data_IF_714786187105
#
_entry.id   IF_714786187105
#
_cell.length_a   1.000
_cell.length_b   1.000
_cell.length_c   1.000
_cell.angle_alpha   90.00
_cell.angle_beta   90.00
_cell.angle_gamma   90.00
#
_symmetry.space_group_name_H-M   'P 1'
#
loop_
_entity.id
_entity.type
_entity.pdbx_description
1 polymer ?
#
# COMPACT_ATOMS: atom_id res chain seq x y z
N UNK A 1 8.50 -15.25 20.88
CA UNK A 1 7.87 -15.85 19.36
C UNK A 1 8.43 -16.11 18.17
N UNK A 2 8.45 -16.33 17.47
CA UNK A 2 8.97 -16.89 15.76
C UNK A 2 7.67 -16.35 14.90
N UNK A 3 7.92 -15.06 14.28
CA UNK A 3 6.40 -15.27 13.14
C UNK A 3 7.02 -15.06 11.89
N UNK A 4 6.21 -16.09 11.23
CA UNK A 4 6.79 -16.02 9.49
C UNK A 4 5.12 -14.98 9.02
N UNK A 5 6.29 -13.97 8.03
CA UNK A 5 5.23 -13.15 7.42
C UNK A 5 5.18 -13.55 5.79
N UNK A 6 4.27 -14.05 5.66
CA UNK A 6 3.72 -14.60 4.12
C UNK A 6 3.52 -13.53 2.90
N UNK A 7 3.85 -13.08 2.25
CA UNK A 7 3.76 -12.23 0.87
C UNK A 7 3.88 -12.30 -0.43
N UNK A 8 3.48 -11.49 -1.57
CA UNK A 8 3.52 -12.20 -2.70
C UNK A 8 4.34 -10.78 -3.62
N UNK A 9 4.97 -10.61 -4.24
CA UNK A 9 5.45 -10.17 -5.17
C UNK A 9 4.84 -9.25 -5.97
N UNK A 10 3.37 -8.84 -6.20
CA UNK A 10 2.22 -8.84 -7.05
C UNK A 10 2.29 -6.89 -7.18
N UNK A 11 2.60 -6.21 -6.23
CA UNK A 11 3.16 -5.04 -5.69
C UNK A 11 3.86 -4.53 -4.84
N UNK A 12 4.86 -3.70 -4.47
CA UNK A 12 5.42 -3.11 -3.23
C UNK A 12 4.51 -2.60 -2.24
N UNK A 13 3.38 -2.55 -2.24
CA UNK A 13 2.53 -1.95 -0.70
C UNK A 13 2.23 -3.20 0.13
N UNK A 14 1.56 -4.77 -0.52
CA UNK A 14 1.78 -5.68 0.66
C UNK A 14 3.00 -5.71 1.10
N UNK A 15 4.62 -6.03 0.25
CA UNK A 15 5.46 -6.53 1.27
C UNK A 15 5.79 -5.02 2.24
N UNK A 16 5.54 -3.64 1.75
CA UNK A 16 5.93 -2.86 2.58
C UNK A 16 5.02 -2.66 4.11
N UNK A 17 3.97 -3.18 4.14
CA UNK A 17 3.02 -3.72 4.87
C UNK A 17 3.44 -4.66 6.07
N UNK A 18 3.81 -5.53 5.36
CA UNK A 18 4.40 -6.64 6.11
C UNK A 18 5.82 -6.47 6.89
N UNK A 19 6.75 -5.74 5.87
CA UNK A 19 8.20 -5.11 6.48
C UNK A 19 7.40 -3.75 7.72
N UNK A 20 6.56 -3.38 7.86
CA UNK A 20 6.28 -2.42 8.84
C UNK A 20 6.16 -3.36 9.78
N UNK A 21 5.22 -4.44 9.73
CA UNK A 21 4.96 -5.33 11.12
C UNK A 21 6.43 -6.25 11.35
N UNK A 22 7.08 -6.59 10.49
CA UNK A 22 8.63 -7.27 10.53
C UNK A 22 9.42 -5.91 11.68
N UNK A 23 9.47 -4.89 11.23
CA UNK A 23 10.23 -4.09 11.90
C UNK A 23 9.88 -4.10 13.24
N UNK A 24 8.40 -3.63 13.80
CA UNK A 24 7.98 -3.67 14.96
C UNK A 24 8.52 -4.78 15.86
N UNK A 25 8.01 -5.67 15.41
CA UNK A 25 8.33 -7.38 16.03
C UNK A 25 9.63 -7.23 16.55
N UNK A 26 10.68 -7.44 15.72
CA UNK A 26 12.06 -7.06 15.52
C UNK A 26 12.23 -6.21 16.99
N UNK A 27 11.35 -5.05 16.64
CA UNK A 27 12.11 -3.83 17.66
C UNK A 27 11.35 -4.59 19.45
N UNK A 28 10.73 -5.40 18.78
CA UNK A 28 10.31 -6.10 20.36
C UNK A 28 10.91 -7.41 20.96
N UNK A 29 12.41 -7.78 19.85
CA UNK A 29 13.02 -8.92 20.34
C UNK A 29 12.53 -9.98 19.86
N UNK A 30 11.43 -10.14 18.88
CA UNK A 30 10.59 -11.58 18.48
C UNK A 30 11.50 -11.57 16.83
N UNK A 31 11.54 -13.22 16.68
CA UNK A 31 12.48 -13.73 15.34
C UNK A 31 11.22 -13.79 14.27
N UNK A 32 11.64 -13.01 13.26
CA UNK A 32 10.76 -12.56 12.10
C UNK A 32 11.42 -13.13 10.62
N UNK A 33 10.73 -14.06 10.18
CA UNK A 33 11.33 -14.68 8.65
C UNK A 33 10.40 -13.91 7.54
N UNK A 34 10.35 -13.13 6.23
CA UNK A 34 10.02 -12.78 5.60
C UNK A 34 9.77 -13.57 4.44
N UNK A 35 9.24 -14.40 3.88
CA UNK A 35 8.78 -15.00 2.63
C UNK A 35 7.94 -14.73 1.33
N UNK A 36 8.38 -14.50 0.74
CA UNK A 36 7.12 -14.46 -0.70
C UNK A 36 6.47 -15.80 -0.98
N UNK A 37 5.30 -15.90 -0.48
CA UNK A 37 4.87 -17.04 -0.82
C UNK A 37 4.46 -17.66 -2.38
N UNK A 38 4.48 -17.17 -3.09
CA UNK A 38 4.47 -17.60 -4.39
C UNK A 38 5.73 -18.26 -4.77
N UNK A 39 6.75 -17.97 -4.23
CA UNK A 39 8.97 -19.13 -4.60
C UNK A 39 8.54 -20.44 -4.02
N UNK A 40 7.47 -20.43 -3.31
CA UNK A 40 7.24 -22.26 -2.50
C UNK A 40 6.53 -22.94 -3.55
N UNK A 41 6.01 -22.53 -4.79
CA UNK A 41 5.64 -23.04 -5.79
C UNK A 41 7.38 -23.51 -6.97
N UNK A 42 6.45 -23.58 -8.02
CA UNK A 42 7.84 -23.92 -8.98
C UNK A 42 8.00 -22.36 -9.73
N UNK A 43 9.60 -22.17 -9.54
CA UNK A 43 9.87 -20.79 -9.55
C UNK A 43 9.45 -20.13 -11.28
N UNK A 44 9.34 -20.54 -11.67
CA UNK A 44 8.78 -20.59 -13.62
C UNK A 44 7.42 -20.07 -13.46
N UNK A 45 6.18 -20.99 -12.57
CA UNK A 45 4.68 -20.45 -12.25
C UNK A 45 4.75 -19.15 -11.42
N UNK A 46 5.39 -19.18 -10.62
CA UNK A 46 5.28 -17.49 -10.00
C UNK A 46 5.68 -16.14 -10.68
N UNK A 47 6.80 -16.20 -11.66
CA UNK A 47 7.22 -15.10 -12.36
C UNK A 47 6.67 -14.74 -13.49
N UNK A 48 5.47 -16.18 -14.15
CA UNK A 48 4.75 -16.07 -15.33
C UNK A 48 3.28 -15.28 -14.61
N UNK A 49 2.75 -15.66 -13.39
CA UNK A 49 1.43 -15.08 -13.15
C UNK A 49 2.35 -14.01 -12.16
N UNK A 50 2.84 -13.40 -12.00
CA UNK A 50 3.31 -12.27 -11.31
C UNK A 50 3.15 -11.07 -12.40
N UNK A 51 4.30 -11.85 -13.30
CA UNK A 51 4.41 -11.08 -14.87
C UNK A 51 3.10 -10.34 -16.17
N UNK A 52 2.37 -11.70 -15.82
CA UNK A 52 0.57 -11.92 -16.53
C UNK A 52 0.01 -10.55 -15.65
N UNK A 53 -0.18 -10.86 -14.58
CA UNK A 53 -1.06 -9.40 -13.25
C UNK A 53 -0.43 -8.75 -13.65
N UNK A 54 0.88 -7.96 -13.65
CA UNK A 54 1.37 -6.79 -13.40
C UNK A 54 1.16 -6.21 -15.60
N UNK A 55 1.49 -7.01 -16.18
CA UNK A 55 1.32 -6.84 -17.65
C UNK A 55 -0.13 -6.13 -17.59
N UNK A 56 -0.96 -6.84 -17.78
CA UNK A 56 -2.66 -6.54 -17.32
C UNK A 56 -2.80 -5.66 -16.95
N UNK A 57 -2.55 -4.88 -15.51
CA UNK A 57 -2.80 -4.04 -15.15
C UNK A 57 -1.73 -2.95 -15.86
N UNK A 58 -0.83 -3.13 -16.00
CA UNK A 58 -0.33 -1.43 -16.90
C UNK A 58 -0.68 -1.73 -18.30
N UNK A 59 -1.20 -2.51 -18.94
CA UNK A 59 -1.49 -2.27 -20.36
C UNK A 59 -2.76 -2.41 -20.07
N UNK A 60 -3.79 -2.69 -19.81
CA UNK A 60 -5.45 -2.88 -20.25
C UNK A 60 -5.91 -2.85 -19.10
N UNK A 61 -5.75 -1.49 -18.40
CA UNK A 61 -6.65 -1.48 -16.97
C UNK A 61 -7.56 -1.13 -17.11
N UNK A 62 -8.82 -1.04 -18.44
CA UNK A 62 -9.73 -1.60 -18.50
C UNK A 62 -10.31 -2.93 -18.38
N UNK A 63 -9.66 -3.48 -18.57
CA UNK A 63 -9.35 -5.42 -18.90
C UNK A 63 -9.09 -5.53 -17.23
N UNK A 64 -8.70 -5.11 -16.43
CA UNK A 64 -7.99 -5.14 -15.13
C UNK A 64 -9.30 -5.08 -14.19
N UNK A 65 -10.03 -3.63 -14.62
CA UNK A 65 -11.77 -3.12 -13.96
C UNK A 65 -12.27 -4.21 -14.38
N UNK A 66 -12.50 -4.95 -15.43
CA UNK A 66 -13.57 -6.22 -15.71
C UNK A 66 -13.54 -7.74 -15.16
N UNK A 67 -12.23 -7.50 -15.18
CA UNK A 67 -11.87 -9.02 -14.09
C UNK A 67 -12.14 -8.88 -12.76
N UNK A 68 -11.92 -7.56 -11.89
CA UNK A 68 -12.22 -7.04 -10.78
C UNK A 68 -13.75 -7.22 -10.49
N UNK A 69 -14.67 -6.25 -11.46
CA UNK A 69 -16.02 -7.10 -11.47
C UNK A 69 -16.22 -8.28 -11.36
N UNK A 70 -15.97 -8.99 -12.64
CA UNK A 70 -16.16 -10.30 -12.38
C UNK A 70 -15.99 -11.30 -11.00
N UNK A 71 -14.35 -10.72 -10.67
CA UNK A 71 -14.54 -10.98 -8.94
C UNK A 71 -15.51 -11.01 -8.02
N UNK A 72 -15.74 -9.50 -8.14
CA UNK A 72 -17.03 -9.01 -7.12
C UNK A 72 -18.30 -10.16 -7.39
N UNK A 73 -18.44 -10.62 -8.62
CA UNK A 73 -20.00 -11.28 -8.48
C UNK A 73 -19.49 -12.69 -8.28
N UNK A 74 -18.44 -13.25 -8.97
CA UNK A 74 -18.15 -15.09 -8.54
C UNK A 74 -17.63 -15.05 -6.77
N UNK A 75 -17.31 -13.88 -6.47
CA UNK A 75 -16.76 -14.22 -4.95
C UNK A 75 -17.70 -14.56 -4.29
N UNK A 76 -17.97 -15.94 -3.45
CA UNK A 76 -18.24 -15.69 -2.66
C UNK A 76 -18.32 -17.00 -1.56
N UNK A 77 -18.93 -17.35 -0.21
CA UNK A 77 -18.43 -17.61 0.47
C UNK A 77 -18.73 -18.76 0.55
N UNK A 78 -19.54 -19.95 0.04
CA UNK A 78 -19.69 -20.80 -0.24
C UNK A 78 -19.08 -21.58 -1.66
N UNK A 79 -19.04 -20.87 -2.60
CA UNK A 79 -18.21 -21.75 -3.99
C UNK A 79 -16.53 -20.98 -3.88
N UNK A 80 -15.29 -22.04 -3.59
CA UNK A 80 -14.21 -21.15 -3.92
C UNK A 80 -14.20 -21.22 -5.12
N UNK A 81 -13.19 -20.12 -5.29
CA UNK A 81 -13.07 -19.78 -6.90
C UNK A 81 -11.40 -20.44 -7.45
N UNK A 82 -11.20 -20.27 -8.66
CA UNK A 82 -10.20 -20.93 -9.29
C UNK A 82 -8.89 -20.20 -8.94
N UNK A 83 -8.85 -18.92 -8.36
CA UNK A 83 -7.83 -18.66 -7.31
C UNK A 83 -7.60 -19.15 -6.50
N UNK A 84 -8.28 -19.15 -5.57
CA UNK A 84 -8.39 -20.32 -4.43
C UNK A 84 -7.57 -21.58 -4.98
N UNK A 85 -8.52 -22.59 -5.88
CA UNK A 85 -7.65 -23.80 -6.08
C UNK A 85 -6.17 -23.54 -6.50
N UNK A 86 -5.66 -22.91 -7.34
CA UNK A 86 -4.88 -21.92 -7.54
C UNK A 86 -3.23 -21.82 -6.33
N UNK A 87 -3.85 -21.48 -5.32
CA UNK A 87 -3.25 -21.31 -3.90
C UNK A 87 -3.46 -22.40 -3.17
N UNK A 88 -4.05 -23.14 -2.90
CA UNK A 88 -4.72 -24.11 -2.57
C UNK A 88 -2.94 -25.25 -2.96
N UNK A 89 -2.29 -25.31 -4.05
CA UNK A 89 -1.68 -26.04 -4.26
C UNK A 89 0.04 -25.52 -3.73
N UNK A 90 0.25 -24.64 -3.32
CA UNK A 90 1.08 -24.30 -2.29
C UNK A 90 0.78 -25.32 -1.13
N UNK A 91 -0.08 -25.39 -0.53
CA UNK A 91 -0.42 -26.12 0.84
C UNK A 91 0.39 -26.90 1.42
N UNK A 92 0.85 -27.70 0.90
CA UNK A 92 2.15 -28.72 1.30
C UNK A 92 3.22 -28.31 1.51
N UNK A 93 3.87 -27.42 0.54
CA UNK A 93 5.25 -26.81 0.70
C UNK A 93 5.55 -25.88 1.60
N UNK A 94 4.32 -24.95 1.81
CA UNK A 94 3.99 -24.09 3.14
C UNK A 94 4.08 -24.71 4.31
N UNK A 95 3.29 -26.15 4.85
CA UNK A 95 2.88 -26.99 5.73
C UNK A 95 4.08 -27.17 5.85
N UNK A 96 5.44 -27.96 5.71
CA UNK A 96 6.48 -28.38 5.43
C UNK A 96 7.67 -26.63 6.30
N UNK A 97 7.28 -25.65 5.25
CA UNK A 97 8.04 -24.71 5.54
C UNK A 97 7.70 -24.14 7.39
N UNK A 98 6.51 -24.66 7.49
CA UNK A 98 5.82 -24.17 9.27
C UNK A 98 6.58 -25.02 10.23
N UNK A 99 6.18 -25.89 10.04
CA UNK A 99 6.99 -26.85 11.04
C UNK A 99 8.64 -27.31 10.40
N UNK A 100 9.18 -27.11 9.82
CA UNK A 100 10.54 -26.88 9.67
C UNK A 100 11.29 -25.45 10.80
N UNK A 101 10.50 -24.53 9.90
CA UNK A 101 10.78 -23.38 11.00
C UNK A 101 10.58 -23.26 12.63
N UNK A 102 9.53 -24.23 12.88
CA UNK A 102 9.00 -23.59 14.28
C UNK A 102 8.40 -22.56 14.35
N UNK A 103 7.30 -22.20 13.45
CA UNK A 103 6.69 -20.93 13.50
C UNK A 103 5.50 -20.88 14.85
N UNK A 104 5.53 -19.63 15.27
CA UNK A 104 4.36 -20.12 16.68
C UNK A 104 3.22 -19.16 15.73
N UNK A 105 3.65 -18.22 15.01
CA UNK A 105 2.04 -17.61 13.99
C UNK A 105 2.48 -17.07 12.85
N UNK A 106 1.88 -17.20 11.85
CA UNK A 106 1.58 -16.57 10.61
C UNK A 106 0.57 -15.25 10.34
N UNK A 107 1.16 -14.84 9.62
CA UNK A 107 1.29 -13.12 9.13
C UNK A 107 0.65 -12.68 7.53
N UNK A 108 -0.28 -12.23 6.83
CA UNK A 108 -0.32 -12.43 5.70
C UNK A 108 -0.78 -10.82 5.41
N UNK A 109 0.02 -9.94 4.72
CA UNK A 109 -0.26 -8.92 3.56
C UNK A 109 -0.95 -9.17 2.52
N UNK A 110 -1.50 -10.26 2.65
CA UNK A 110 -1.95 -10.30 0.67
C UNK A 110 -2.76 -11.91 0.81
N UNK A 111 -3.96 -11.63 -0.03
CA UNK A 111 -4.63 -12.13 -0.13
C UNK A 111 -4.16 -13.70 -0.32
N UNK A 112 -3.37 -14.33 -1.44
CA UNK A 112 -2.74 -15.49 -1.74
C UNK A 112 -2.65 -16.29 -0.99
N UNK A 113 -1.72 -16.31 0.04
CA UNK A 113 -1.28 -16.44 1.09
C UNK A 113 -2.46 -17.10 2.36
N UNK A 114 -3.21 -15.95 2.04
CA UNK A 114 -5.03 -16.14 2.78
C UNK A 114 -5.45 -17.25 2.58
N UNK A 115 -5.17 -17.44 1.16
CA UNK A 115 -6.38 -18.73 0.65
C UNK A 115 -5.53 -19.92 0.98
N UNK A 116 -4.31 -19.75 0.51
CA UNK A 116 -3.39 -21.04 1.07
C UNK A 116 -3.77 -21.88 2.14
N UNK A 117 -3.50 -20.45 3.22
CA UNK A 117 -3.71 -20.86 4.83
C UNK A 117 -5.11 -21.62 5.22
N UNK A 118 -6.05 -20.65 4.74
CA UNK A 118 -7.75 -21.25 4.38
C UNK A 118 -7.43 -22.83 4.08
N UNK A 119 -6.99 -23.06 2.77
CA UNK A 119 -7.01 -24.55 2.72
C UNK A 119 -6.40 -25.42 3.46
N UNK A 120 -5.10 -25.10 4.09
CA UNK A 120 -4.71 -26.00 5.16
C UNK A 120 -5.70 -26.03 6.58
N UNK A 121 -6.47 -25.12 6.77
CA UNK A 121 -7.24 -25.25 8.09
C UNK A 121 -8.21 -26.22 7.85
N UNK A 122 -8.76 -26.13 6.87
CA UNK A 122 -9.64 -26.90 6.17
C UNK A 122 -9.24 -28.56 6.27
N UNK A 123 -8.29 -28.51 6.02
CA UNK A 123 -7.47 -29.98 6.14
C UNK A 123 -6.51 -30.27 7.15
N UNK A 124 -7.11 -29.90 8.37
CA UNK A 124 -5.79 -29.97 9.31
C UNK A 124 -4.34 -29.97 8.93
N UNK A 125 -4.42 -29.19 8.28
CA UNK A 125 -2.23 -28.98 7.77
C UNK A 125 -1.74 -27.82 8.44
N UNK A 126 -2.26 -27.01 9.85
CA UNK A 126 -2.16 -26.03 9.72
C UNK A 126 -1.93 -26.02 11.66
N UNK A 127 -1.17 -26.16 12.17
CA UNK A 127 -0.45 -25.97 13.57
C UNK A 127 -0.97 -24.80 14.65
N UNK A 128 -0.74 -23.80 13.67
CA UNK A 128 -0.45 -22.80 14.24
C UNK A 128 -1.59 -21.74 13.99
N UNK A 129 -1.62 -20.16 14.49
CA UNK A 129 -2.67 -19.47 14.07
C UNK A 129 -1.94 -18.37 12.98
N UNK A 130 -3.27 -17.88 12.53
CA UNK A 130 -3.07 -16.94 11.13
C UNK A 130 -3.37 -15.60 11.37
N UNK A 131 -3.22 -14.64 11.03
CA UNK A 131 -3.59 -13.24 11.20
C UNK A 131 -3.41 -13.10 9.66
N UNK A 132 -4.42 -12.23 8.87
CA UNK A 132 -4.67 -11.15 7.78
C UNK A 132 -4.41 -10.16 7.51
N UNK A 133 -3.48 -9.40 6.64
CA UNK A 133 -4.11 -7.63 7.04
C UNK A 133 -4.62 -7.31 5.15
N UNK A 134 -5.36 -6.73 5.32
CA UNK A 134 -6.11 -5.85 3.84
C UNK A 134 -5.67 -4.64 3.39
N UNK A 135 -5.24 -4.66 2.56
CA UNK A 135 -4.38 -3.20 2.47
C UNK A 135 -4.47 -2.31 1.51
N UNK A 136 -6.13 -2.09 1.18
CA UNK A 136 -7.19 -1.51 0.15
C UNK A 136 -7.78 -1.29 1.27
N UNK A 137 -8.65 -0.14 1.18
CA UNK A 137 -10.16 0.75 1.99
C UNK A 137 -11.08 0.27 1.22
N UNK A 138 -11.64 -0.68 0.97
CA UNK A 138 -12.54 -1.85 0.65
C UNK A 138 -12.39 -3.25 0.50
N UNK A 139 -13.38 -4.01 0.71
CA UNK A 139 -13.21 -5.37 0.86
C UNK A 139 -12.61 -5.89 -0.57
N UNK A 140 -11.92 -5.99 -1.00
CA UNK A 140 -11.44 -6.65 -2.13
C UNK A 140 -12.00 -8.12 -2.44
N UNK A 141 -12.49 -8.54 -3.80
CA UNK A 141 -12.78 -10.09 -4.03
C UNK A 141 -12.26 -11.31 -3.75
N UNK A 142 -12.44 -12.35 -2.97
CA UNK A 142 -12.03 -13.28 -2.80
C UNK A 142 -11.92 -13.30 -1.25
N UNK A 143 -12.04 -12.47 -0.26
CA UNK A 143 -11.50 -12.12 0.98
C UNK A 143 -12.86 -12.75 1.87
N UNK A 144 -13.76 -13.62 1.64
CA UNK A 144 -14.88 -13.99 2.26
C UNK A 144 -14.81 -15.35 1.55
N UNK A 145 -13.64 -15.91 0.84
CA UNK A 145 -13.16 -16.97 0.75
C UNK A 145 -12.31 -17.67 1.76
N UNK A 146 -12.03 -16.81 2.65
CA UNK A 146 -10.64 -17.11 3.65
C UNK A 146 -11.27 -16.84 4.56
N UNK A 147 -10.51 -17.70 5.70
CA UNK A 147 -10.52 -18.40 6.98
C UNK A 147 -9.70 -18.34 8.41
N UNK A 148 -9.12 -16.66 8.10
CA UNK A 148 -8.02 -16.71 8.79
C UNK A 148 -8.21 -16.62 10.32
N UNK A 149 -7.79 -16.42 11.56
CA UNK A 149 -8.05 -16.47 12.76
C UNK A 149 -8.65 -15.03 13.16
N UNK A 150 -7.69 -13.70 12.75
CA UNK A 150 -8.40 -12.38 12.58
C UNK A 150 -8.07 -11.79 11.08
N UNK A 151 -8.25 -11.19 10.86
CA UNK A 151 -8.72 -9.94 9.93
C UNK A 151 -8.09 -8.73 9.96
N UNK A 152 -6.61 -8.27 10.05
CA UNK A 152 -6.73 -6.62 10.24
C UNK A 152 -7.09 -5.70 9.39
N UNK A 153 -8.19 -4.77 8.88
CA UNK A 153 -8.96 -4.17 8.31
C UNK A 153 -8.64 -2.54 8.63
N UNK A 154 -8.20 -1.80 7.29
CA UNK A 154 -7.93 -0.44 7.47
C UNK A 154 -8.68 0.68 8.38
N UNK A 155 -10.08 0.23 8.08
CA UNK A 155 -10.86 1.30 8.96
C UNK A 155 -12.45 0.59 9.43
N UNK A 156 -12.57 1.31 10.39
CA UNK A 156 -13.91 0.85 10.92
C UNK A 156 -15.23 0.51 10.73
N UNK A 157 -15.33 1.65 9.20
CA UNK A 157 -16.21 2.02 8.88
C UNK A 157 -16.34 0.85 7.74
N UNK A 158 -15.49 0.30 7.33
CA UNK A 158 -15.33 -1.08 6.47
C UNK A 158 -15.93 -2.32 7.04
N UNK A 159 -15.56 -2.64 8.74
CA UNK A 159 -16.28 -3.64 9.29
C UNK A 159 -17.41 -4.06 8.61
N UNK A 160 -18.84 -3.29 8.42
CA UNK A 160 -20.20 -3.75 7.55
C UNK A 160 -20.00 -3.61 6.02
N UNK A 161 -18.98 -3.27 5.76
CA UNK A 161 -19.10 -4.16 3.98
C UNK A 161 -18.24 -5.29 4.06
N UNK A 162 -16.94 -5.60 4.90
CA UNK A 162 -16.26 -6.97 5.58
C UNK A 162 -18.21 -7.92 6.10
N UNK A 163 -18.75 -7.50 6.54
CA UNK A 163 -19.56 -8.47 7.39
C UNK A 163 -20.50 -8.67 6.04
N UNK A 164 -21.11 -7.94 5.62
CA UNK A 164 -22.11 -8.06 4.32
C UNK A 164 -21.45 -9.31 3.41
N UNK A 165 -20.19 -9.15 2.80
CA UNK A 165 -19.57 -9.90 2.37
C UNK A 165 -19.07 -11.32 3.17
N UNK A 166 -19.31 -11.51 3.99
CA UNK A 166 -19.17 -13.04 4.90
C UNK A 166 -18.08 -13.14 6.19
N UNK A 167 -17.40 -12.20 6.07
CA UNK A 167 -16.69 -12.34 7.36
C UNK A 167 -16.99 -12.17 8.96
N UNK A 168 -16.94 -12.84 9.53
CA UNK A 168 -17.09 -12.57 10.35
C UNK A 168 -16.92 -11.27 11.76
N UNK A 169 -17.79 -10.94 12.20
CA UNK A 169 -17.52 -9.83 13.06
C UNK A 169 -16.26 -9.39 14.35
N UNK A 170 -16.17 -10.82 14.55
CA UNK A 170 -15.73 -10.94 16.06
C UNK A 170 -14.33 -11.50 15.29
N UNK A 171 -13.63 -11.25 14.03
CA UNK A 171 -12.69 -11.57 13.85
C UNK A 171 -11.97 -10.62 12.93
N UNK A 172 -12.97 -9.80 13.05
CA UNK A 172 -12.61 -8.30 12.13
C UNK A 172 -11.64 -7.27 13.03
N UNK A 173 -10.76 -6.62 13.06
CA UNK A 173 -9.67 -6.06 13.75
C UNK A 173 -9.71 -4.75 13.00
N UNK A 174 -10.05 -3.53 13.41
CA UNK A 174 -9.58 -2.27 12.06
C UNK A 174 -8.46 -1.57 12.95
N UNK A 175 -7.47 -1.86 13.07
CA UNK A 175 -6.43 -1.48 13.62
C UNK A 175 -5.76 -0.49 12.55
N UNK A 176 -6.25 -0.46 10.86
CA UNK A 176 -5.52 0.53 10.20
C UNK A 176 -4.54 -0.52 9.20
N UNK A 177 -3.86 0.19 8.37
CA UNK A 177 -2.99 -0.76 7.40
C UNK A 177 -1.64 0.01 8.01
N UNK A 178 -0.57 -1.61 8.47
CA UNK A 178 0.24 -0.78 8.90
C UNK A 178 1.72 0.23 8.25
N UNK A 179 2.54 0.90 8.45
CA UNK A 179 2.97 1.35 7.91
C UNK A 179 4.67 1.56 8.83
N UNK A 180 5.79 1.62 8.29
CA UNK A 180 6.82 1.66 8.89
C UNK A 180 7.00 2.68 9.94
N UNK A 181 7.66 2.55 10.50
CA UNK A 181 8.47 3.31 12.20
C UNK A 181 8.68 5.15 11.42
N UNK A 182 9.43 4.98 10.39
CA UNK A 182 9.56 5.87 10.01
C UNK A 182 8.38 7.00 9.25
N UNK A 183 7.49 6.52 8.81
CA UNK A 183 6.34 7.30 8.59
C UNK A 183 5.57 7.61 9.84
N UNK A 184 5.85 6.89 10.87
CA UNK A 184 5.03 7.79 11.91
C UNK A 184 6.04 8.56 13.09
N UNK A 185 7.27 8.89 12.65
CA UNK A 185 8.10 9.64 13.18
C UNK A 185 7.96 10.88 12.12
N UNK A 186 8.04 12.59 12.19
CA UNK A 186 7.90 13.46 11.99
C UNK A 186 9.29 14.02 12.04
N UNK A 187 9.83 14.79 10.89
CA UNK A 187 11.12 15.63 10.85
C UNK A 187 10.93 16.62 10.33
N UNK A 188 11.03 17.81 11.37
CA UNK A 188 10.60 19.16 10.94
C UNK A 188 11.03 19.66 9.17
N UNK A 189 10.15 20.01 8.55
CA UNK A 189 10.12 20.39 7.00
C UNK A 189 11.84 21.10 6.84
N UNK A 190 12.31 21.87 7.77
CA UNK A 190 13.81 22.61 7.45
C UNK A 190 14.64 22.16 7.16
N UNK A 191 14.92 20.82 8.54
CA UNK A 191 15.91 19.46 8.70
C UNK A 191 15.67 18.30 7.35
N UNK A 192 14.57 17.60 7.36
CA UNK A 192 14.08 17.31 6.08
C UNK A 192 14.38 17.62 4.72
N UNK A 193 14.25 18.76 4.43
CA UNK A 193 14.57 19.56 3.10
C UNK A 193 16.21 19.70 3.17
N UNK A 194 17.13 19.98 4.10
CA UNK A 194 18.48 19.93 4.20
C UNK A 194 19.25 18.69 4.11
N UNK A 195 18.42 17.32 4.68
CA UNK A 195 18.83 16.06 4.44
C UNK A 195 18.45 15.46 2.90
N UNK A 196 17.42 16.01 2.58
CA UNK A 196 16.96 15.72 1.19
C UNK A 196 17.70 16.72 -0.21
N UNK A 197 18.75 17.54 0.41
CA UNK A 197 19.62 18.33 -0.49
C UNK A 197 18.94 19.66 -1.15
N UNK A 198 17.42 20.03 -0.74
CA UNK A 198 16.12 20.74 -1.29
C UNK A 198 16.73 22.09 -0.54
N UNK A 199 16.06 22.99 -1.67
CA UNK A 199 16.22 24.37 -0.82
C UNK A 199 15.37 24.50 0.25
N UNK A 200 15.97 25.54 1.69
CA UNK A 200 14.53 25.37 2.57
C UNK A 200 13.56 26.20 2.30
N UNK A 201 13.44 27.28 1.73
CA UNK A 201 12.51 28.06 1.62
C UNK A 201 11.28 28.31 0.43
N UNK A 202 11.98 27.37 -0.08
CA UNK A 202 11.06 26.92 -1.44
C UNK A 202 10.16 25.80 -1.48
N UNK A 203 8.99 26.20 -1.88
CA UNK A 203 7.82 25.46 -2.03
C UNK A 203 8.11 23.92 -2.62
N UNK A 204 7.30 22.84 -2.43
CA UNK A 204 8.04 22.09 -2.92
C UNK A 204 6.78 21.20 -3.03
N UNK A 205 6.79 20.10 -4.42
CA UNK A 205 5.70 19.54 -4.72
C UNK A 205 6.50 18.24 -4.39
N UNK A 206 5.82 17.06 -4.29
CA UNK A 206 6.70 15.38 -4.77
C UNK A 206 5.53 14.93 -5.33
N UNK A 207 6.35 14.25 -6.34
CA UNK A 207 5.22 13.48 -7.02
C UNK A 207 5.78 11.87 -6.80
N UNK A 208 5.29 11.27 -6.96
CA UNK A 208 5.31 9.69 -6.89
C UNK A 208 3.70 8.76 -7.10
N UNK A 209 4.24 7.53 -8.20
CA UNK A 209 3.52 6.95 -9.19
C UNK A 209 3.52 5.44 -8.10
N UNK A 210 4.18 4.96 -7.33
CA UNK A 210 4.27 4.04 -6.79
C UNK A 210 5.53 3.36 -7.35
N UNK A 211 6.01 1.72 -6.93
CA UNK A 211 6.85 1.31 -7.73
C UNK A 211 7.17 1.21 -9.05
N UNK A 212 5.88 1.11 -9.77
CA UNK A 212 5.62 0.73 -11.26
C UNK A 212 5.64 1.70 -12.18
N UNK A 213 5.37 2.42 -11.66
CA UNK A 213 5.39 3.99 -12.28
C UNK A 213 4.41 4.41 -13.31
N UNK A 214 3.05 4.28 -13.11
CA UNK A 214 1.78 4.07 -13.76
C UNK A 214 1.33 5.14 -14.05
N UNK A 215 0.62 5.60 -15.32
CA UNK A 215 0.20 6.46 -15.88
C UNK A 215 1.02 7.79 -16.70
N UNK A 216 0.98 8.55 -17.17
CA UNK A 216 1.66 9.34 -17.89
C UNK A 216 2.22 10.65 -17.32
N UNK A 217 3.05 10.16 -16.44
CA UNK A 217 3.56 10.41 -15.15
C UNK A 217 4.78 11.53 -15.55
N UNK A 218 5.70 11.43 -16.30
CA UNK A 218 6.26 12.45 -17.36
C UNK A 218 5.94 13.85 -18.11
N UNK A 219 4.45 13.44 -18.21
CA UNK A 219 3.36 14.12 -19.31
C UNK A 219 3.01 15.35 -18.03
N UNK A 220 2.27 14.65 -16.80
CA UNK A 220 2.07 15.16 -15.53
C UNK A 220 2.89 16.20 -15.37
N UNK A 221 4.55 15.11 -14.92
CA UNK A 221 5.79 16.28 -14.49
C UNK A 221 5.62 17.58 -15.42
N UNK A 222 6.05 17.43 -16.60
CA UNK A 222 5.69 18.59 -17.60
C UNK A 222 5.18 19.30 -17.75
N UNK A 223 3.42 19.15 -17.34
CA UNK A 223 2.73 19.61 -17.64
C UNK A 223 2.47 20.82 -15.70
N UNK A 224 2.83 20.16 -14.83
CA UNK A 224 3.01 20.81 -13.44
C UNK A 224 4.19 21.83 -13.87
N UNK A 225 5.31 21.43 -14.03
CA UNK A 225 6.13 22.39 -14.18
C UNK A 225 6.40 23.46 -14.88
N UNK A 226 5.78 23.55 -16.31
CA UNK A 226 4.91 24.55 -16.70
C UNK A 226 4.04 25.36 -16.32
N UNK A 227 3.70 25.35 -15.03
CA UNK A 227 2.37 25.63 -14.37
C UNK A 227 3.01 26.30 -12.94
N UNK A 228 4.82 25.99 -12.68
CA UNK A 228 5.20 25.99 -11.79
C UNK A 228 5.72 27.63 -11.59
N UNK A 229 5.95 28.39 -10.54
CA UNK A 229 6.52 29.76 -10.25
C UNK A 229 8.19 29.73 -10.30
N UNK A 230 9.15 30.54 -10.15
CA UNK A 230 10.44 30.58 -10.17
C UNK A 230 10.47 29.96 -8.82
N UNK A 231 9.91 29.94 -7.71
CA UNK A 231 10.34 29.97 -6.58
C UNK A 231 9.95 28.35 -5.98
N UNK A 232 8.62 27.75 -7.13
CA UNK A 232 8.42 26.04 -6.65
C UNK A 232 9.27 24.84 -7.38
N UNK A 233 9.40 24.17 -6.59
CA UNK A 233 10.37 23.08 -6.61
C UNK A 233 9.70 21.99 -6.93
N UNK A 234 10.02 20.83 -7.87
CA UNK A 234 9.34 19.67 -7.83
C UNK A 234 9.71 18.91 -7.72
N UNK A 235 10.17 17.32 -6.74
CA UNK A 235 10.60 15.97 -6.18
C UNK A 235 9.83 15.01 -7.21
N UNK A 236 10.41 14.42 -8.09
CA UNK A 236 9.80 12.79 -8.35
C UNK A 236 10.34 11.96 -8.21
N UNK A 237 9.71 10.98 -7.19
CA UNK A 237 10.31 9.05 -7.09
C UNK A 237 9.67 8.46 -7.84
N UNK A 238 10.83 8.19 -8.89
CA UNK A 238 10.14 7.14 -10.07
C UNK A 238 10.50 5.37 -10.02
N UNK A 239 10.80 5.30 -8.26
CA UNK A 239 10.54 4.08 -7.67
C UNK A 239 12.23 3.10 -8.93
N UNK A 240 11.28 2.09 -8.88
CA UNK A 240 12.26 1.10 -9.54
C UNK A 240 12.42 1.32 -11.33
N UNK A 241 11.20 2.10 -12.08
CA UNK A 241 10.95 2.11 -13.34
C UNK A 241 12.30 3.28 -13.86
N UNK A 242 13.24 2.05 -14.28
CA UNK A 242 14.48 3.34 -14.70
C UNK A 242 14.32 3.67 -16.23
N UNK A 243 13.45 3.33 -16.91
CA UNK A 243 13.43 3.72 -18.10
C UNK A 243 12.52 5.29 -18.04
N UNK A 244 11.66 5.27 -16.94
CA UNK A 244 10.98 6.96 -16.69
C UNK A 244 12.29 7.55 -16.15
N UNK A 245 12.94 7.33 -15.06
CA UNK A 245 14.12 7.91 -14.75
C UNK A 245 14.64 8.40 -15.37
N UNK A 246 15.23 7.58 -16.03
CA UNK A 246 15.94 7.96 -17.91
C UNK A 246 15.53 8.95 -18.72
N UNK A 247 14.22 8.62 -18.66
CA UNK A 247 13.46 10.30 -19.49
C UNK A 247 13.44 11.26 -18.93
N UNK A 248 12.95 11.51 -17.58
CA UNK A 248 12.74 13.10 -16.93
C UNK A 248 14.42 12.92 -16.96
N UNK A 249 15.09 12.64 -15.83
CA UNK A 249 16.24 13.30 -16.03
C UNK A 249 16.80 13.87 -16.95
N UNK A 250 17.02 13.21 -18.48
CA UNK A 250 17.13 14.11 -19.52
C UNK A 250 16.16 14.91 -19.86
N UNK A 251 14.79 14.75 -19.96
CA UNK A 251 13.98 16.31 -19.62
C UNK A 251 14.25 17.02 -18.92
N UNK A 252 14.51 17.27 -17.53
CA UNK A 252 14.93 18.12 -16.78
C UNK A 252 16.55 18.75 -16.43
N UNK A 253 17.19 18.34 -17.09
CA UNK A 253 18.66 18.20 -16.97
C UNK A 253 19.23 19.72 -16.84
N UNK A 254 18.33 20.30 -17.23
CA UNK A 254 18.89 22.23 -17.23
C UNK A 254 17.67 22.98 -16.64
N UNK A 255 17.04 22.09 -15.28
CA UNK A 255 16.30 22.74 -14.70
C UNK A 255 16.35 22.60 -12.91
N UNK A 256 17.20 23.07 -12.68
CA UNK A 256 17.78 23.08 -11.06
C UNK A 256 16.96 22.65 -10.16
N UNK A 257 15.34 23.51 -10.37
CA UNK A 257 14.00 23.12 -9.14
C UNK A 257 13.32 21.63 -9.42
N UNK A 258 14.01 20.59 -10.12
CA UNK A 258 13.37 19.83 -10.85
C UNK A 258 14.37 18.29 -10.22
N UNK A 259 14.13 17.77 -9.24
CA UNK A 259 15.03 16.26 -8.62
C UNK A 259 14.23 15.31 -8.74
N UNK A 260 14.88 14.42 -9.77
CA UNK A 260 14.68 13.10 -10.71
C UNK A 260 15.28 12.07 -9.81
N UNK A 261 14.54 11.08 -8.76
CA UNK A 261 15.28 10.32 -8.26
C UNK A 261 14.23 8.88 -8.39
N UNK A 262 15.32 7.78 -8.51
CA UNK A 262 15.39 6.31 -9.02
C UNK A 262 14.53 5.71 -7.20
N UNK A 263 14.67 4.50 -7.00
CA UNK A 263 14.16 4.14 -6.30
C UNK A 263 14.80 4.43 -4.82
N UNK A 264 14.35 5.06 -3.57
CA UNK A 264 14.63 5.69 -2.84
C UNK A 264 14.18 5.29 -1.41
N UNK A 265 14.73 4.86 -0.35
CA UNK A 265 14.51 4.57 1.26
C UNK A 265 14.06 5.55 2.24
N UNK A 266 13.82 6.31 1.85
CA UNK A 266 14.11 7.76 2.39
C UNK A 266 12.44 8.55 1.52
N UNK A 267 11.79 7.79 1.32
CA UNK A 267 10.44 8.28 1.10
C UNK A 267 9.61 9.06 2.24
N UNK A 268 9.91 8.38 3.57
CA UNK A 268 9.35 9.15 4.44
C UNK A 268 9.81 10.86 4.50
N UNK A 269 10.92 10.90 4.76
CA UNK A 269 12.05 11.89 4.43
C UNK A 269 11.57 12.92 3.40
N UNK A 270 11.29 12.85 2.24
CA UNK A 270 10.44 13.15 1.06
C UNK A 270 9.20 13.57 1.92
N UNK A 271 8.40 13.13 1.96
CA UNK A 271 7.44 13.78 2.79
C UNK A 271 7.09 14.27 3.66
N UNK A 272 8.10 14.32 4.53
CA UNK A 272 8.76 15.70 5.52
C UNK A 272 8.94 16.91 4.66
N UNK A 273 9.81 16.82 3.37
CA UNK A 273 10.76 18.05 2.44
C UNK A 273 8.98 18.81 2.06
N UNK A 274 8.37 18.12 1.48
CA UNK A 274 7.42 18.89 0.34
C UNK A 274 6.44 19.12 1.12
N UNK A 275 5.45 19.73 0.35
CA UNK A 275 4.48 20.66 0.92
C UNK A 275 3.22 20.09 0.34
N UNK A 276 3.18 19.55 -1.03
CA UNK A 276 2.06 18.73 -1.69
C UNK A 276 2.42 17.61 -2.02
N UNK A 277 2.01 16.36 -1.57
CA UNK A 277 1.90 14.84 -2.83
C UNK A 277 0.92 14.74 -4.35
N UNK A 278 1.62 14.57 -5.35
CA UNK A 278 0.54 14.07 -6.40
C UNK A 278 1.26 12.45 -6.42
N UNK A 279 0.09 11.50 -6.14
CA UNK A 279 0.26 10.15 -5.92
C UNK A 279 -0.78 9.00 -6.52
N UNK A 280 -0.86 8.07 -6.68
CA UNK A 280 -2.25 7.25 -7.28
C UNK A 280 -2.82 6.70 -5.42
N UNK A 281 -4.00 6.46 -5.83
CA UNK A 281 -4.46 5.70 -4.35
C UNK A 281 -4.27 5.01 -4.47
N UNK A 282 -3.08 4.21 -4.11
CA UNK A 282 -2.48 3.22 -3.34
C UNK A 282 -2.67 2.57 -1.78
N UNK A 283 -3.42 1.59 -1.30
CA UNK A 283 -3.82 1.72 0.01
C UNK A 283 -2.39 2.01 1.22
N UNK A 284 -1.90 1.70 0.53
CA UNK A 284 -0.39 1.78 1.59
C UNK A 284 0.21 3.28 1.05
N UNK A 285 0.51 3.74 0.19
CA UNK A 285 1.30 4.84 -0.31
C UNK A 285 -0.28 5.87 0.41
N UNK A 286 -1.20 5.29 0.14
CA UNK A 286 -2.47 6.88 0.80
C UNK A 286 -2.51 6.75 2.16
N UNK A 287 -1.99 5.48 2.98
CA UNK A 287 -1.98 5.41 4.71
C UNK A 287 -0.70 6.16 5.02
N UNK A 288 0.30 5.76 4.04
CA UNK A 288 1.61 6.67 4.70
C UNK A 288 1.69 8.09 4.66
N UNK A 289 0.96 9.02 3.65
CA UNK A 289 0.62 9.78 3.33
C UNK A 289 -0.21 10.62 4.42
N UNK A 290 -1.24 9.66 5.05
CA UNK A 290 -2.17 10.30 5.44
C UNK A 290 -1.43 10.28 6.98
N UNK A 291 -0.73 9.46 7.83
CA UNK A 291 0.06 9.33 8.71
C UNK A 291 1.17 10.34 8.72
N UNK A 292 1.53 10.96 7.46
CA UNK A 292 2.72 12.05 7.74
C UNK A 292 1.82 13.54 7.38
N UNK A 293 0.53 13.08 7.37
CA UNK A 293 -0.24 14.58 7.26
C UNK A 293 0.03 15.36 6.81
N UNK A 294 0.40 14.94 5.25
CA UNK A 294 0.96 15.59 3.73
C UNK A 294 -0.49 15.79 3.02
N UNK A 295 -0.52 17.53 2.53
CA UNK A 295 -1.70 17.59 1.81
C UNK A 295 -1.44 16.61 0.33
N UNK A 296 -2.83 15.96 0.09
CA UNK A 296 -2.63 14.88 -0.99
C UNK A 296 -3.52 14.85 -2.18
N UNK A 297 -3.33 14.67 -3.07
CA UNK A 297 -3.55 14.99 -4.64
C UNK A 297 -3.80 13.69 -5.03
N UNK A 298 -4.81 12.12 -5.04
CA UNK A 298 -5.31 11.39 -6.19
C UNK A 298 -5.11 11.83 -7.71
N UNK A 299 -4.34 10.78 -8.12
CA UNK A 299 -4.17 11.06 -10.01
C UNK A 299 -4.67 10.10 -10.09
N UNK A 300 -3.83 9.76 -11.11
CA UNK A 300 -4.91 8.17 -12.03
C UNK A 300 -4.97 7.42 -11.32
N UNK A 301 -5.70 6.40 -11.45
CA UNK A 301 -6.22 5.39 -10.44
C UNK A 301 -6.62 4.24 -11.36
N UNK A 302 -6.42 3.33 -10.80
CA UNK A 302 -6.49 1.63 -11.75
C UNK A 302 -7.91 1.37 -11.20
N UNK A 303 -9.08 0.89 -11.91
CA UNK A 303 -9.97 0.47 -11.93
C UNK A 303 -10.39 -1.04 -10.92
N UNK A 304 -10.91 -0.43 -10.04
CA UNK A 304 -10.91 -1.09 -8.70
C UNK A 304 -10.89 -0.77 -7.72
N UNK A 305 -9.97 -1.63 -6.70
CA UNK A 305 -9.56 -1.38 -5.22
C UNK A 305 -9.31 0.26 -5.19
N UNK A 306 -8.74 0.71 -6.22
CA UNK A 306 -7.87 1.81 -6.07
C UNK A 306 -8.83 3.49 -5.83
N UNK A 307 -10.20 2.87 -6.96
CA UNK A 307 -10.76 3.60 -7.32
C UNK A 307 -11.83 3.69 -5.73
N UNK A 308 -11.91 2.88 -4.82
CA UNK A 308 -12.62 2.82 -3.51
C UNK A 308 -11.84 3.23 -2.72
N UNK A 309 -10.69 2.95 -2.77
CA UNK A 309 -9.21 3.83 -1.92
C UNK A 309 -9.53 5.39 -2.10
N UNK A 310 -9.78 5.86 -3.36
CA UNK A 310 -9.70 7.20 -3.25
C UNK A 310 -10.73 7.79 -3.15
N UNK A 311 -12.22 7.30 -3.60
CA UNK A 311 -13.29 7.60 -2.69
C UNK A 311 -13.39 8.10 -1.40
N UNK A 312 -12.92 7.09 -0.54
CA UNK A 312 -12.84 6.61 1.08
C UNK A 312 -12.08 7.87 1.45
N UNK A 313 -11.12 8.39 0.69
CA UNK A 313 -9.97 9.67 1.06
C UNK A 313 -10.84 10.53 0.67
N UNK A 314 -11.49 10.87 -0.70
CA UNK A 314 -11.98 12.54 -0.85
C UNK A 314 -13.19 12.38 0.12
N UNK A 315 -13.99 11.14 0.33
CA UNK A 315 -15.10 11.88 0.94
C UNK A 315 -15.16 11.80 2.48
N UNK A 316 -13.80 11.97 3.13
CA UNK A 316 -13.10 12.06 4.40
C UNK A 316 -12.39 12.93 4.38
N UNK A 317 -12.30 14.13 3.71
CA UNK A 317 -11.76 15.19 2.94
C UNK A 317 -9.94 15.14 3.61
N UNK A 318 -9.31 14.10 3.90
CA UNK A 318 -7.91 13.68 3.71
C UNK A 318 -7.90 13.57 2.57
N UNK A 319 -7.93 13.83 1.51
CA UNK A 319 -7.28 13.82 0.15
C UNK A 319 -8.10 14.97 -1.15
N UNK A 320 -8.03 15.35 -1.83
CA UNK A 320 -8.44 15.67 -3.14
C UNK A 320 -8.01 14.83 -4.35
N UNK A 321 -9.11 14.39 -4.90
CA UNK A 321 -9.13 13.79 -6.64
C UNK A 321 -9.72 14.42 -7.86
N UNK A 322 -9.08 13.96 -8.84
CA UNK A 322 -9.44 14.29 -9.89
C UNK A 322 -9.36 13.06 -11.40
N UNK A 323 -9.92 12.96 -11.90
CA UNK A 323 -9.76 12.15 -13.35
C UNK A 323 -8.32 13.02 -14.52
N UNK A 324 -8.86 14.28 -14.13
CA UNK A 324 -8.32 15.05 -14.89
C UNK A 324 -6.77 15.68 -15.04
N UNK A 325 -5.97 15.65 -15.47
CA UNK A 325 -4.79 16.12 -15.20
C UNK A 325 -4.66 17.76 -14.83
N UNK A 326 -5.09 18.54 -15.61
CA UNK A 326 -5.02 19.61 -15.54
C UNK A 326 -6.22 20.30 -13.91
N UNK A 327 -6.88 19.61 -13.60
CA UNK A 327 -7.58 19.97 -12.38
C UNK A 327 -6.89 19.51 -11.41
N UNK A 328 -6.39 18.38 -11.13
CA UNK A 328 -4.97 17.67 -10.37
C UNK A 328 -4.29 18.79 -10.28
N UNK A 329 -3.57 19.41 -10.92
CA UNK A 329 -1.84 20.06 -10.83
C UNK A 329 -3.56 21.68 -10.47
N UNK A 330 -4.34 22.08 -10.83
CA UNK A 330 -4.81 23.44 -9.58
C UNK A 330 -5.48 22.97 -8.60
N UNK A 331 -6.18 21.87 -7.98
CA UNK A 331 -5.91 21.77 -7.38
C UNK A 331 -4.96 21.51 -6.02
N UNK A 332 -3.56 21.00 -6.58
CA UNK A 332 -2.34 20.59 -5.98
C UNK A 332 -1.74 22.11 -5.75
N UNK A 333 -1.57 23.73 -6.78
CA UNK A 333 -1.34 24.21 -6.92
C UNK A 333 -2.61 25.15 -5.96
N UNK A 334 -3.46 24.74 -5.50
CA UNK A 334 -4.20 25.74 -4.72
C UNK A 334 -4.28 25.69 -3.78
N UNK A 335 -4.00 24.12 -2.75
CA UNK A 335 -3.15 23.48 -1.79
C UNK A 335 -2.47 24.15 -1.39
N UNK A 336 -1.08 24.29 -2.60
CA UNK A 336 0.57 25.31 -2.11
C UNK A 336 -0.18 26.71 -1.85
N UNK A 337 -0.97 27.25 -2.22
CA UNK A 337 -1.31 28.48 -1.83
C UNK A 337 -2.16 28.71 -0.45
N UNK A 338 -2.65 27.62 -0.28
CA UNK A 338 -3.92 28.10 0.83
C UNK A 338 -3.47 27.19 2.01
N UNK A 339 -2.98 28.18 3.03
CA UNK A 339 -3.01 27.63 4.57
C UNK A 339 -3.76 27.02 4.74
N UNK A 340 -5.62 27.93 4.99
CA UNK A 340 -6.50 27.26 5.40
C UNK A 340 -7.21 25.66 4.84
N UNK A 341 -7.05 25.74 3.28
CA UNK A 341 -6.87 24.19 3.01
C UNK A 341 -6.40 22.92 3.28
N UNK A 342 -4.95 24.18 3.92
CA UNK A 342 -3.50 22.71 4.25
C UNK A 342 -3.79 22.26 5.72
N UNK A 343 -4.68 23.36 6.60
CA UNK A 343 -5.15 22.81 7.71
C UNK A 343 -6.43 21.86 7.85
N UNK A 344 -7.42 22.54 7.69
CA UNK A 344 -8.61 21.54 7.16
C UNK A 344 -8.45 20.11 6.71
N UNK A 345 -7.46 20.09 5.87
CA UNK A 345 -6.93 18.78 5.01
C UNK A 345 -6.25 17.62 6.24
N UNK A 346 -5.23 18.78 6.86
CA UNK A 346 -4.21 18.19 7.97
C UNK A 346 -5.05 17.92 9.45
N UNK A 347 -6.01 18.29 9.67
CA UNK A 347 -7.47 18.13 10.91
C UNK A 347 -8.05 16.99 10.20
N UNK A 348 -8.48 16.70 9.62
CA UNK A 348 -8.94 15.05 8.71
C UNK A 348 -8.45 14.65 8.97
N UNK A 349 -7.00 14.68 8.32
CA UNK A 349 -5.96 13.41 8.25
C UNK A 349 -5.60 13.03 10.01
N UNK A 350 -5.63 13.86 10.68
CA UNK A 350 -5.27 13.48 12.56
C UNK A 350 -6.49 12.44 12.82
N UNK A 351 -7.39 12.84 12.19
CA UNK A 351 -9.00 12.38 12.85
C UNK A 351 -8.69 11.00 12.62
N UNK A 352 -8.21 10.61 11.42
CA UNK A 352 -8.65 9.03 10.61
C UNK A 352 -7.66 8.08 10.68
N UNK A 353 -6.04 9.06 10.97
CA UNK A 353 -4.92 8.61 10.87
C UNK A 353 -4.75 7.33 11.73
N UNK A 354 -3.85 6.22 11.79
CA UNK A 354 -3.66 4.73 12.26
C UNK A 354 -2.22 4.63 12.77
N UNK A 355 -1.73 5.55 13.14
CA UNK A 355 -0.09 5.57 12.93
C UNK A 355 0.58 4.30 13.84
N UNK A 356 -0.65 3.68 14.69
CA UNK A 356 -0.08 2.64 16.01
C UNK A 356 -0.29 1.38 15.34
N UNK A 357 -1.11 1.53 14.28
CA UNK A 357 -1.25 -0.09 13.55
C UNK A 357 -0.41 -1.20 13.70
N UNK A 358 1.04 -1.21 13.16
CA UNK A 358 2.19 -1.94 13.17
C UNK A 358 1.86 -2.85 14.85
N UNK A 359 2.37 -1.83 15.64
CA UNK A 359 2.57 -1.89 16.98
C UNK A 359 1.09 -3.06 17.88
N UNK A 360 -0.07 -2.37 17.33
CA UNK A 360 -1.06 -3.00 17.75
C UNK A 360 -1.18 -4.63 17.01
N UNK A 361 -0.98 -4.80 15.75
CA UNK A 361 -0.62 -6.14 15.36
C UNK A 361 0.36 -6.98 16.18
N UNK A 362 1.48 -5.99 16.68
CA UNK A 362 2.09 -7.32 17.39
C UNK A 362 1.74 -7.32 18.59
N UNK A 363 0.94 -6.58 19.47
CA UNK A 363 0.18 -6.70 20.29
C UNK A 363 -0.40 -7.83 20.39
N UNK A 364 -1.39 -7.97 19.40
CA UNK A 364 -2.27 -9.11 19.15
C UNK A 364 -1.23 -10.29 18.55
N UNK A 365 -0.36 -10.21 18.06
CA UNK A 365 0.30 -11.75 17.67
C UNK A 365 1.00 -12.18 19.00
N UNK A 366 1.19 -11.30 19.79
CA UNK A 366 1.87 -11.50 21.31
C UNK A 366 0.75 -12.23 22.23
N UNK A 367 -0.55 -11.72 22.35
CA UNK A 367 -1.75 -12.32 22.58
C UNK A 367 -2.19 -13.76 21.93
N UNK A 368 -1.82 -14.03 21.27
CA UNK A 368 -2.27 -15.39 20.05
C UNK A 368 -1.29 -16.36 20.32
N UNK A 369 -0.22 -16.03 21.04
CA UNK A 369 1.07 -17.00 21.08
C UNK A 369 1.53 -17.54 22.33
N UNK A 370 0.69 -16.96 23.23
CA UNK A 370 0.34 -17.23 24.69
C UNK A 370 -0.68 -18.30 25.37
N UNK A 371 -1.22 -18.72 24.23
CA UNK A 371 -2.82 -19.65 24.26
C UNK A 371 -2.41 -20.81 23.94
#
# INVERSE_FOLDING_TARGET
MKILILSCNTGEGHNAAGHAVEEAALARGHEVNFVDAMQLGKRHTSRLISGLYIGIVKHLPWFFGFIYKLGMLISNRHFKSPVYWANAKLAKPLASLIEEGNYDIVVMPHLYPAETITYMKKHNMLPVKAVAIGTDYTCIPFWEETNCDYYVIPHEDLVDEYIKRGVPKEKLLPYGIPVRHAFAKHTPKDIARRKCHLDADSPTFLIMSGSMGFGKLAVFAMALYKQCKNDEHIVIICGNNKKLQSVLTKEFRHCPRVHVLGYTRHVSLYMDACDVIFTKPGGLTSTETLVKGIPTIHTATIPGCETANSAFFVDRGISYASKYMIEQIRLGKLLMRSHDLQEEMHTAQLREQKSDAAERIVDLLESLSEK
#
